data_IF_268884031567
#
_entry.id   IF_268884031567
#
_cell.length_a   1.000
_cell.length_b   1.000
_cell.length_c   1.000
_cell.angle_alpha   90.00
_cell.angle_beta   90.00
_cell.angle_gamma   90.00
#
_symmetry.space_group_name_H-M   'P 1'
#
loop_
_entity.id
_entity.type
_entity.pdbx_description
1 polymer ?
#
# COMPACT_ATOMS: atom_id res chain seq x y z
N UNK A 1 -27.53 30.64 -2.20
CA UNK A 1 -26.29 30.96 -1.54
C UNK A 1 -25.94 30.23 -0.33
N UNK A 2 -27.10 30.80 0.76
CA UNK A 2 -26.80 29.68 2.05
C UNK A 2 -26.88 28.15 1.99
N UNK A 3 -27.72 27.47 0.80
CA UNK A 3 -28.04 26.55 0.60
C UNK A 3 -27.29 25.85 -0.35
N UNK A 4 -26.01 26.81 -1.21
CA UNK A 4 -25.33 26.45 -2.20
C UNK A 4 -23.81 25.90 -1.50
N UNK A 5 -23.88 26.94 -0.35
CA UNK A 5 -22.42 26.85 0.25
C UNK A 5 -22.69 25.68 1.36
N UNK A 6 -23.59 24.91 1.76
CA UNK A 6 -23.65 24.32 2.65
C UNK A 6 -23.80 22.68 1.70
N UNK A 7 -24.11 22.77 0.64
CA UNK A 7 -24.50 21.68 0.26
C UNK A 7 -22.60 21.40 -0.28
N UNK A 8 -21.77 22.55 -1.18
CA UNK A 8 -20.93 22.54 -1.44
C UNK A 8 -19.11 22.33 -0.13
N UNK A 9 -20.03 22.54 0.96
CA UNK A 9 -18.77 22.17 2.45
C UNK A 9 -19.76 20.52 2.87
N UNK A 10 -20.23 20.15 2.80
CA UNK A 10 -20.91 18.64 2.70
C UNK A 10 -20.02 17.93 2.01
N UNK A 11 -20.36 18.62 0.66
CA UNK A 11 -19.70 17.31 -0.46
C UNK A 11 -17.79 17.74 -0.45
N UNK A 12 -17.05 18.93 -0.01
CA UNK A 12 -16.01 18.52 0.36
C UNK A 12 -15.66 17.99 1.84
N UNK A 13 -16.29 17.92 2.37
CA UNK A 13 -16.17 17.26 3.94
C UNK A 13 -15.99 16.32 4.06
N UNK A 14 -17.26 15.66 3.35
CA UNK A 14 -17.68 14.09 3.09
C UNK A 14 -16.13 13.54 1.40
N UNK A 15 -15.54 14.38 0.50
CA UNK A 15 -14.78 13.66 -0.01
C UNK A 15 -13.50 13.22 1.03
N UNK A 16 -13.05 14.61 1.17
CA UNK A 16 -12.08 14.42 2.52
C UNK A 16 -12.44 12.95 3.42
N UNK A 17 -13.18 12.95 4.01
CA UNK A 17 -13.76 11.64 4.71
C UNK A 17 -13.20 10.47 3.62
N UNK A 18 -13.95 10.10 2.47
CA UNK A 18 -13.45 9.40 1.81
C UNK A 18 -12.14 9.33 1.63
N UNK A 19 -11.30 10.22 1.01
CA UNK A 19 -9.79 10.49 0.77
C UNK A 19 -9.04 9.68 2.03
N UNK A 20 -9.37 9.99 3.43
CA UNK A 20 -8.98 10.00 4.47
C UNK A 20 -9.04 8.21 5.27
N UNK A 21 -10.57 7.79 4.41
CA UNK A 21 -10.71 6.47 4.80
C UNK A 21 -9.61 5.40 3.70
N UNK A 22 -9.53 5.87 2.54
CA UNK A 22 -8.34 5.17 1.52
C UNK A 22 -6.86 5.35 2.34
N UNK A 23 -6.55 6.53 2.42
CA UNK A 23 -5.07 6.53 3.40
C UNK A 23 -5.34 5.81 4.39
N UNK A 24 -6.01 5.49 5.50
CA UNK A 24 -6.12 4.53 6.48
C UNK A 24 -6.13 3.41 5.85
N UNK A 25 -6.88 2.59 5.00
CA UNK A 25 -6.43 1.20 4.57
C UNK A 25 -5.38 0.86 3.93
N UNK A 26 -4.34 2.11 3.42
CA UNK A 26 -2.94 1.38 3.03
C UNK A 26 -2.15 1.39 4.47
N UNK A 27 -1.85 2.67 4.96
CA UNK A 27 -1.41 2.65 6.76
C UNK A 27 -1.69 1.38 7.09
N UNK A 28 -3.01 0.59 7.09
CA UNK A 28 -2.95 -0.23 8.25
C UNK A 28 -2.71 -1.24 7.40
N UNK A 29 -2.60 -1.47 6.61
CA UNK A 29 -2.35 -2.81 5.88
C UNK A 29 -1.22 -2.86 5.79
N UNK A 30 -0.19 -1.49 5.29
CA UNK A 30 1.37 -1.25 5.87
C UNK A 30 1.86 -2.23 7.41
N UNK A 31 0.74 -1.25 8.19
CA UNK A 31 1.16 -2.03 9.90
C UNK A 31 0.84 -3.35 9.81
N UNK A 32 -0.23 -4.19 9.66
CA UNK A 32 -0.30 -5.60 9.59
C UNK A 32 0.32 -6.38 8.82
N UNK A 33 0.95 -5.88 7.55
CA UNK A 33 2.07 -6.62 7.00
C UNK A 33 3.44 -6.97 8.16
N UNK A 34 3.73 -5.33 8.56
CA UNK A 34 5.23 -5.36 9.03
C UNK A 34 5.07 -6.17 10.39
N UNK A 35 4.04 -5.96 11.29
CA UNK A 35 3.49 -6.70 12.67
C UNK A 35 3.41 -7.94 12.33
N UNK A 36 3.48 -8.63 11.19
CA UNK A 36 3.11 -10.03 10.50
C UNK A 36 4.68 -10.79 10.93
N UNK A 37 4.63 -11.72 12.37
CA UNK A 37 5.73 -12.60 12.56
C UNK A 37 6.44 -13.22 11.70
N UNK A 38 4.98 -13.75 11.30
CA UNK A 38 5.61 -15.21 10.02
C UNK A 38 5.67 -14.47 9.05
N UNK A 39 5.31 -13.91 8.51
CA UNK A 39 5.57 -13.40 7.29
C UNK A 39 7.01 -12.93 6.84
N UNK A 40 8.25 -12.81 7.31
CA UNK A 40 9.54 -12.45 7.25
C UNK A 40 10.41 -14.17 7.20
N UNK A 41 9.47 -14.73 7.89
CA UNK A 41 9.85 -15.99 8.23
C UNK A 41 9.65 -17.04 6.70
N UNK A 42 8.11 -16.60 6.22
CA UNK A 42 8.19 -17.42 5.01
C UNK A 42 8.70 -17.21 3.82
N UNK A 43 9.08 -15.35 3.43
CA UNK A 43 9.46 -15.09 2.84
C UNK A 43 11.07 -15.32 2.59
N UNK A 44 11.53 -15.58 3.95
CA UNK A 44 12.97 -16.03 3.46
C UNK A 44 13.22 -17.55 3.43
N UNK A 45 12.10 -18.08 3.51
CA UNK A 45 12.04 -19.36 3.08
C UNK A 45 11.58 -19.73 2.13
N UNK A 46 10.68 -18.89 1.18
CA UNK A 46 10.93 -18.87 -0.23
C UNK A 46 12.17 -18.63 -0.84
N UNK A 47 12.95 -17.31 -0.53
CA UNK A 47 14.34 -16.80 -1.12
C UNK A 47 15.57 -18.36 -0.96
N UNK A 48 15.32 -19.14 0.07
CA UNK A 48 16.42 -19.97 0.28
C UNK A 48 15.91 -20.78 -0.81
N UNK A 49 14.65 -21.47 -1.05
CA UNK A 49 13.83 -22.26 -2.52
C UNK A 49 15.02 -21.75 -3.06
N UNK A 50 14.55 -20.60 -3.68
CA UNK A 50 15.39 -19.94 -4.88
C UNK A 50 16.71 -20.14 -4.94
N UNK A 51 17.66 -19.50 -3.85
CA UNK A 51 18.57 -19.70 -3.57
C UNK A 51 19.26 -21.05 -3.98
N UNK A 52 18.86 -22.14 -3.25
CA UNK A 52 19.27 -23.54 -3.57
C UNK A 52 18.72 -23.96 -4.98
N UNK A 53 17.78 -23.61 -5.43
CA UNK A 53 17.67 -23.86 -7.26
C UNK A 53 19.05 -23.42 -8.20
N UNK A 54 19.65 -21.98 -7.52
CA UNK A 54 20.14 -21.15 -8.39
C UNK A 54 21.25 -21.95 -8.30
N UNK A 55 22.04 -22.46 -6.67
CA UNK A 55 22.85 -23.42 -6.79
C UNK A 55 23.08 -24.03 -7.31
N UNK A 56 21.84 -25.21 -7.40
CA UNK A 56 21.90 -26.69 -8.29
C UNK A 56 21.75 -26.40 -10.17
N UNK A 57 21.51 -25.43 -10.73
CA UNK A 57 21.88 -24.56 -12.19
C UNK A 57 23.23 -24.67 -12.23
N UNK A 58 23.51 -23.45 -11.14
CA UNK A 58 25.07 -23.45 -11.80
C UNK A 58 25.95 -24.35 -11.23
N UNK A 59 25.83 -25.33 -10.83
CA UNK A 59 26.54 -26.66 -10.71
C UNK A 59 26.89 -27.48 -11.85
N UNK A 60 25.68 -26.88 -12.66
CA UNK A 60 25.23 -27.91 -13.60
C UNK A 60 25.85 -27.06 -15.33
N UNK A 61 25.52 -25.63 -15.22
CA UNK A 61 25.82 -24.99 -16.39
C UNK A 61 27.53 -24.00 -15.79
N UNK A 62 28.29 -24.16 -17.14
CA UNK A 62 29.54 -23.55 -17.01
C UNK A 62 29.63 -21.90 -17.14
N UNK A 63 28.79 -21.39 -17.04
CA UNK A 63 28.39 -19.74 -16.85
C UNK A 63 27.39 -19.53 -15.91
N UNK A 64 28.02 -18.44 -14.98
CA UNK A 64 26.99 -18.44 -13.66
C UNK A 64 26.09 -17.11 -13.93
N UNK A 65 24.98 -17.58 -15.11
CA UNK A 65 23.44 -17.00 -15.10
C UNK A 65 22.75 -17.81 -14.24
N UNK A 66 22.96 -16.64 -12.99
CA UNK A 66 21.35 -16.59 -12.15
C UNK A 66 20.32 -16.80 -13.03
N UNK A 67 19.31 -17.65 -13.19
CA UNK A 67 18.17 -17.57 -13.85
C UNK A 67 16.77 -16.87 -12.83
N UNK A 68 17.12 -16.94 -11.47
CA UNK A 68 16.47 -16.33 -11.00
C UNK A 68 17.20 -15.03 -10.05
N UNK A 69 17.00 -13.41 -10.39
CA UNK A 69 17.98 -12.84 -9.13
C UNK A 69 17.38 -12.59 -7.82
N UNK A 70 17.57 -13.35 -7.20
CA UNK A 70 16.79 -13.23 -5.69
C UNK A 70 17.02 -11.30 -4.94
N UNK A 71 17.15 -10.77 -5.45
CA UNK A 71 17.66 -9.36 -5.22
C UNK A 71 16.57 -8.16 -5.42
N UNK A 72 15.36 -8.81 -6.17
CA UNK A 72 14.20 -7.97 -6.42
C UNK A 72 12.81 -9.10 -6.34
N UNK A 73 11.88 -8.48 -4.84
CA UNK A 73 10.41 -8.79 -4.67
C UNK A 73 10.07 -8.39 -6.39
N UNK A 74 9.64 -9.34 -7.01
CA UNK A 74 8.26 -8.84 -7.82
C UNK A 74 7.90 -9.65 -8.24
N UNK A 75 6.49 -9.62 -8.53
CA UNK A 75 5.27 -10.64 -9.16
C UNK A 75 5.76 -11.57 -10.76
N UNK A 76 6.98 -11.32 -11.11
CA UNK A 76 7.82 -11.33 -12.05
C UNK A 76 8.83 -12.53 -11.55
N UNK A 77 9.59 -12.27 -10.91
CA UNK A 77 9.79 -13.46 -9.93
C UNK A 77 9.04 -14.72 -9.65
N UNK A 78 8.32 -14.10 -8.32
CA UNK A 78 7.18 -15.09 -8.22
C UNK A 78 6.76 -16.05 -9.03
N UNK A 79 6.35 -15.06 -10.58
CA UNK A 79 5.53 -16.30 -11.46
C UNK A 79 6.60 -17.23 -12.39
N UNK A 80 7.76 -16.72 -12.08
CA UNK A 80 8.79 -17.61 -12.28
C UNK A 80 9.05 -18.86 -11.88
N UNK A 81 9.42 -18.19 -10.38
CA UNK A 81 9.51 -19.62 -9.22
C UNK A 81 8.38 -20.56 -9.11
N UNK A 82 6.89 -20.22 -9.66
CA UNK A 82 5.79 -21.30 -10.21
C UNK A 82 6.03 -21.84 -11.70
N UNK A 83 6.68 -21.30 -12.30
CA UNK A 83 6.73 -21.71 -13.55
C UNK A 83 8.02 -22.47 -13.70
N UNK A 84 9.25 -22.78 -12.98
CA UNK A 84 10.17 -23.76 -12.59
C UNK A 84 9.81 -24.99 -12.32
N UNK A 85 10.20 -25.67 -13.36
CA UNK A 85 9.23 -27.47 -13.01
C UNK A 85 10.99 -27.96 -12.77
N UNK A 86 11.04 -28.83 -11.34
CA UNK A 86 12.20 -29.71 -11.71
C UNK A 86 11.98 -31.21 -12.25
N UNK A 87 10.87 -31.24 -12.49
CA UNK A 87 9.85 -32.62 -12.57
C UNK A 87 8.49 -32.76 -12.97
N UNK A 88 8.26 -33.45 -11.78
CA UNK A 88 6.39 -33.41 -11.32
C UNK A 88 6.02 -32.50 -10.33
N UNK A 89 7.63 -31.65 -9.96
CA UNK A 89 6.39 -30.55 -9.16
C UNK A 89 7.81 -28.96 -9.10
N UNK A 90 7.11 -28.28 -9.30
CA UNK A 90 7.51 -26.67 -8.99
C UNK A 90 8.01 -27.27 -8.09
N UNK A 91 9.31 -25.53 -8.36
CA UNK A 91 10.48 -25.08 -7.51
C UNK A 91 9.15 -24.37 -6.37
N UNK A 92 8.24 -24.03 -6.39
CA UNK A 92 7.08 -22.78 -5.16
C UNK A 92 6.57 -24.50 -4.54
N UNK A 93 5.75 -25.59 -5.12
CA UNK A 93 5.34 -26.53 -4.92
C UNK A 93 6.44 -27.36 -3.68
N UNK A 94 7.74 -27.71 -3.90
CA UNK A 94 8.52 -28.34 -3.63
C UNK A 94 8.74 -27.30 -1.97
N UNK A 95 9.10 -26.25 -2.27
CA UNK A 95 9.70 -25.28 -1.03
C UNK A 95 8.54 -25.14 -0.18
N UNK A 96 7.36 -25.42 -0.57
CA UNK A 96 6.04 -25.36 0.19
C UNK A 96 5.58 -26.48 0.97
N UNK A 97 5.91 -27.50 0.33
CA UNK A 97 6.31 -29.48 0.66
C UNK A 97 7.20 -29.06 1.93
N UNK A 98 8.54 -28.62 1.75
CA UNK A 98 9.56 -28.10 3.05
C UNK A 98 8.84 -27.70 3.80
N UNK A 99 8.14 -26.42 3.74
CA UNK A 99 7.71 -25.49 5.01
C UNK A 99 6.90 -26.51 5.32
N UNK A 100 5.89 -26.71 4.87
CA UNK A 100 4.33 -27.79 5.75
C UNK A 100 5.36 -28.59 6.76
N UNK A 101 6.41 -29.47 6.81
CA UNK A 101 7.41 -30.37 6.85
C UNK A 101 7.96 -30.25 8.32
N UNK A 102 8.50 -28.98 8.18
CA UNK A 102 9.39 -28.38 8.90
C UNK A 102 8.61 -27.34 9.86
N UNK A 103 7.89 -26.34 9.41
CA UNK A 103 7.16 -25.10 10.21
C UNK A 103 5.70 -25.05 9.54
N UNK A 104 4.69 -25.71 9.71
CA UNK A 104 3.35 -25.85 8.97
C UNK A 104 2.52 -24.28 9.10
N UNK A 105 2.53 -24.08 10.66
CA UNK A 105 2.05 -22.85 11.02
C UNK A 105 2.48 -21.60 10.09
N UNK A 106 3.42 -21.87 9.30
CA UNK A 106 3.89 -20.52 8.64
C UNK A 106 2.98 -20.62 7.51
N UNK A 107 2.12 -21.80 6.82
CA UNK A 107 1.56 -21.50 6.20
C UNK A 107 -0.01 -21.15 6.24
N UNK A 108 -0.29 -20.64 7.90
CA UNK A 108 -1.42 -20.09 7.70
C UNK A 108 -1.45 -18.22 7.97
N UNK A 109 0.09 -17.74 7.65
CA UNK A 109 0.22 -16.73 7.25
C UNK A 109 -0.25 -15.08 7.25
N UNK A 110 -1.10 -15.62 6.01
CA UNK A 110 -2.37 -14.63 5.58
C UNK A 110 -3.54 -14.90 6.14
N UNK A 111 -3.79 -15.89 6.96
CA UNK A 111 -5.48 -15.55 8.31
C UNK A 111 -5.08 -14.65 9.08
N UNK A 112 -4.09 -13.91 9.30
CA UNK A 112 -3.76 -13.00 10.16
C UNK A 112 -3.97 -11.72 9.44
N UNK A 113 -3.94 -11.84 8.55
CA UNK A 113 -3.59 -10.20 7.32
C UNK A 113 -4.80 -9.91 6.71
N UNK A 114 -5.45 -8.94 7.12
CA UNK A 114 -6.73 -8.44 6.83
C UNK A 114 -7.06 -7.62 5.58
N UNK A 115 -5.83 -6.85 5.02
CA UNK A 115 -5.77 -6.02 4.28
C UNK A 115 -5.17 -6.47 2.69
N UNK A 116 -4.52 -7.50 2.55
CA UNK A 116 -3.85 -7.45 1.10
C UNK A 116 -4.49 -7.48 0.25
N UNK A 117 -5.71 -8.16 0.21
CA UNK A 117 -6.85 -8.55 -0.87
C UNK A 117 -7.24 -6.97 -1.54
N UNK A 118 -8.05 -6.47 -0.01
CA UNK A 118 -8.81 -5.10 -0.26
C UNK A 118 -7.05 -4.11 -0.82
N UNK A 119 -6.12 -3.56 -0.72
CA UNK A 119 -5.59 -3.01 -0.98
C UNK A 119 -5.12 -3.36 -2.63
N UNK A 120 -4.80 -5.08 -2.73
CA UNK A 120 -4.19 -5.65 -4.16
C UNK A 120 -5.28 -4.66 -5.39
N UNK A 121 -6.37 -4.78 -4.95
CA UNK A 121 -7.70 -4.70 -5.92
C UNK A 121 -8.37 -3.36 -5.92
N UNK A 122 -8.35 -2.53 -4.65
CA UNK A 122 -9.17 -1.47 -4.81
C UNK A 122 -8.84 0.27 -4.05
N UNK A 123 -7.20 -0.23 -4.18
CA UNK A 123 -6.72 1.03 -3.65
C UNK A 123 -5.76 1.52 -4.70
N UNK A 124 -6.10 2.81 -5.26
CA UNK A 124 -4.62 3.12 -6.01
C UNK A 124 -3.91 4.31 -5.00
N UNK A 125 -2.98 4.81 -4.61
CA UNK A 125 -1.98 6.02 -4.33
C UNK A 125 -2.67 7.41 -5.61
N UNK A 126 -2.15 6.70 -6.62
CA UNK A 126 -2.43 7.93 -7.38
C UNK A 126 -3.99 8.76 -7.57
N UNK A 127 -5.14 8.11 -6.72
CA UNK A 127 -6.34 8.36 -7.05
C UNK A 127 -6.53 9.30 -5.91
N UNK A 128 -5.64 9.00 -4.81
CA UNK A 128 -5.83 9.15 -3.45
C UNK A 128 -5.25 10.73 -3.46
N UNK A 129 -3.87 11.11 -3.90
CA UNK A 129 -3.20 12.35 -4.23
C UNK A 129 -4.08 13.21 -5.43
N UNK A 130 -4.58 12.36 -6.07
CA UNK A 130 -4.82 13.64 -7.53
C UNK A 130 -6.53 14.18 -6.87
N UNK A 131 -6.99 13.15 -5.46
CA UNK A 131 -8.49 13.69 -5.23
C UNK A 131 -7.48 14.79 -4.00
N UNK A 132 -6.53 14.92 -3.60
CA UNK A 132 -6.36 16.10 -2.64
C UNK A 132 -5.88 16.77 -3.17
N UNK A 133 -5.57 16.87 -4.41
CA UNK A 133 -4.81 18.01 -5.22
C UNK A 133 -6.12 18.90 -6.14
N UNK A 134 -6.89 17.69 -6.19
CA UNK A 134 -8.08 18.57 -6.99
C UNK A 134 -9.67 19.51 -5.82
N UNK A 135 -9.07 18.59 -4.50
CA UNK A 135 -9.70 19.60 -3.58
C UNK A 135 -9.25 21.06 -2.93
N UNK A 136 -7.82 20.58 -3.32
CA UNK A 136 -7.06 21.94 -2.81
C UNK A 136 -7.28 23.16 -3.75
N UNK A 137 -7.54 22.86 -5.09
CA UNK A 137 -7.64 23.23 -6.28
C UNK A 137 -8.85 23.95 -6.27
N UNK A 138 -9.88 23.15 -6.02
CA UNK A 138 -11.30 23.90 -5.93
C UNK A 138 -11.28 24.63 -4.91
N UNK A 139 -11.02 24.26 -3.69
CA UNK A 139 -10.79 25.14 -2.20
C UNK A 139 -10.25 26.16 -2.55
N UNK A 140 -9.06 26.50 -3.13
CA UNK A 140 -8.74 27.93 -3.49
C UNK A 140 -9.18 28.85 -4.63
N UNK A 141 -9.53 28.08 -5.61
CA UNK A 141 -10.42 29.21 -6.85
C UNK A 141 -11.77 29.55 -5.66
N UNK A 142 -12.53 28.98 -5.25
CA UNK A 142 -14.19 29.48 -4.00
C UNK A 142 -13.43 30.28 -3.64
N UNK A 143 -12.88 30.05 -2.53
CA UNK A 143 -12.02 31.46 -1.74
C UNK A 143 -11.87 32.62 -2.31
N UNK A 144 -11.06 32.44 -2.92
CA UNK A 144 -10.68 33.67 -4.35
C UNK A 144 -12.26 34.43 -5.06
N UNK A 145 -12.59 33.64 -5.41
CA UNK A 145 -14.14 34.18 -5.87
C UNK A 145 -14.70 34.84 -4.49
N UNK A 146 -14.94 33.78 -3.53
CA UNK A 146 -15.95 34.81 -2.69
C UNK A 146 -15.06 35.57 -1.78
N UNK A 147 -13.78 35.60 -1.55
CA UNK A 147 -13.33 37.27 -1.09
C UNK A 147 -13.10 37.97 -2.24
N UNK A 148 -13.46 38.07 -3.31
CA UNK A 148 -13.54 38.97 -4.66
C UNK A 148 -14.96 39.45 -4.47
N UNK A 149 -15.88 38.50 -4.29
CA UNK A 149 -17.36 38.71 -4.40
C UNK A 149 -17.99 39.44 -2.87
N UNK A 150 -16.88 38.87 -1.62
CA UNK A 150 -16.84 40.43 -0.59
C UNK A 150 -16.70 41.52 -0.47
N UNK A 151 -15.32 41.51 -1.32
CA UNK A 151 -15.16 42.82 -1.67
C UNK A 151 -15.26 43.78 -2.55
N UNK A 152 -16.13 43.21 -3.49
CA UNK A 152 -16.84 43.71 -4.41
C UNK A 152 -18.24 44.53 -3.88
N UNK A 153 -18.71 44.01 -2.87
CA UNK A 153 -19.96 44.29 -2.22
C UNK A 153 -20.06 44.90 -1.44
N UNK A 154 -19.25 45.88 -0.96
CA UNK A 154 -19.39 46.93 0.65
C UNK A 154 -20.50 47.71 0.81
N UNK A 155 -21.95 47.57 0.13
CA UNK A 155 -22.75 48.19 0.40
C UNK A 155 -23.90 47.45 0.86
N UNK A 156 -24.16 45.63 1.50
CA UNK A 156 -25.19 45.34 1.78
C UNK A 156 -25.18 44.16 2.73
N UNK A 157 -25.31 44.84 3.94
CA UNK A 157 -26.09 43.87 5.25
C UNK A 157 -25.31 43.09 5.74
N UNK A 158 -24.82 42.98 6.74
CA UNK A 158 -24.66 41.94 7.69
C UNK A 158 -23.17 41.51 7.69
N UNK A 159 -22.48 42.01 9.23
CA UNK A 159 -21.32 41.69 9.29
C UNK A 159 -21.46 40.04 10.19
N UNK A 160 -22.38 39.86 10.38
CA UNK A 160 -22.27 38.20 10.82
C UNK A 160 -22.82 37.22 9.89
N UNK A 161 -22.90 37.62 8.73
CA UNK A 161 -23.37 36.49 7.42
C UNK A 161 -21.67 36.48 7.10
N UNK A 162 -20.75 37.29 7.12
CA UNK A 162 -19.61 37.38 6.92
C UNK A 162 -18.66 36.22 7.17
N UNK A 163 -18.61 36.68 8.89
CA UNK A 163 -17.43 35.92 9.66
C UNK A 163 -18.23 34.25 9.86
N UNK A 164 -19.33 34.23 9.65
CA UNK A 164 -19.91 32.66 9.54
C UNK A 164 -19.31 32.21 8.07
N UNK A 165 -19.16 32.61 6.96
CA UNK A 165 -18.70 32.17 6.04
C UNK A 165 -16.91 32.40 5.90
N UNK A 166 -16.53 33.56 6.72
CA UNK A 166 -15.08 33.16 6.83
C UNK A 166 -14.48 31.77 7.26
N UNK A 167 -15.36 31.50 8.46
CA UNK A 167 -15.14 30.33 9.53
C UNK A 167 -15.51 29.01 8.91
N UNK A 168 -16.13 28.96 7.81
CA UNK A 168 -16.33 27.94 7.10
C UNK A 168 -15.41 27.14 6.29
N UNK A 169 -15.18 28.49 5.66
CA UNK A 169 -13.86 28.28 4.70
C UNK A 169 -12.72 28.04 5.45
N UNK A 170 -12.33 28.47 6.65
CA UNK A 170 -11.13 28.14 7.57
C UNK A 170 -11.54 26.66 7.85
N UNK A 171 -12.34 26.52 8.34
CA UNK A 171 -12.88 25.01 8.75
C UNK A 171 -12.40 24.03 7.74
N UNK A 172 -12.77 24.08 6.47
CA UNK A 172 -12.74 23.43 5.32
C UNK A 172 -10.92 23.29 4.97
N UNK A 173 -10.40 24.77 5.04
CA UNK A 173 -8.89 24.50 4.96
C UNK A 173 -7.89 23.67 5.71
N UNK A 174 -8.65 23.84 7.15
CA UNK A 174 -8.13 23.29 8.37
C UNK A 174 -8.51 21.49 8.13
N UNK A 175 -9.44 21.40 7.59
CA UNK A 175 -10.09 19.69 7.69
C UNK A 175 -9.07 19.80 5.97
N UNK A 176 -8.64 19.89 5.13
CA UNK A 176 -7.77 19.10 3.91
C UNK A 176 -6.21 19.50 4.32
N UNK A 177 -5.93 20.61 4.96
CA UNK A 177 -4.27 20.76 5.72
C UNK A 177 -4.11 19.37 6.42
N UNK A 178 -5.16 18.76 7.47
CA UNK A 178 -4.66 17.61 8.21
C UNK A 178 -4.65 16.76 7.00
N UNK A 179 -5.73 16.48 5.87
CA UNK A 179 -5.88 15.43 4.67
C UNK A 179 -4.34 15.55 4.43
N UNK A 180 -4.18 16.38 4.24
CA UNK A 180 -2.33 16.80 3.52
C UNK A 180 -1.44 16.56 4.29
N UNK A 181 -1.65 16.16 5.60
CA UNK A 181 -0.41 15.99 6.67
C UNK A 181 -0.86 14.39 6.55
N UNK A 182 -2.45 13.58 6.51
CA UNK A 182 -2.00 12.10 6.70
C UNK A 182 -1.61 11.53 5.82
N UNK A 183 -1.63 12.09 4.42
CA UNK A 183 -1.61 11.79 3.11
C UNK A 183 0.53 11.78 3.18
N UNK A 184 0.97 12.53 3.51
CA UNK A 184 2.72 12.72 4.09
C UNK A 184 3.05 11.50 4.94
N UNK A 185 2.15 11.37 6.07
CA UNK A 185 2.44 10.45 6.82
C UNK A 185 2.13 8.47 6.02
N UNK A 186 1.46 8.49 4.86
CA UNK A 186 1.40 7.42 4.48
C UNK A 186 2.38 7.20 3.52
N UNK A 187 3.22 8.47 3.29
CA UNK A 187 4.31 8.26 2.25
C UNK A 187 5.30 7.79 3.22
N UNK A 188 5.69 8.32 4.46
CA UNK A 188 6.39 7.65 5.24
C UNK A 188 6.40 6.23 5.42
N UNK A 189 4.89 5.88 5.57
CA UNK A 189 4.71 4.05 5.71
C UNK A 189 5.10 3.44 4.70
N UNK A 190 5.20 4.12 3.83
CA UNK A 190 5.19 3.73 2.12
C UNK A 190 6.82 3.36 1.76
N UNK A 191 7.69 4.49 2.52
CA UNK A 191 8.75 4.36 2.48
C UNK A 191 9.36 3.11 3.07
N UNK A 192 9.08 3.15 4.49
CA UNK A 192 9.33 1.72 5.65
C UNK A 192 8.66 0.57 5.52
N UNK A 193 7.77 0.61 4.50
CA UNK A 193 7.20 -0.43 3.51
C UNK A 193 8.39 -0.84 2.75
N UNK A 194 9.14 -0.28 1.79
CA UNK A 194 9.79 -0.41 1.01
C UNK A 194 11.03 -0.97 1.18
N UNK A 195 11.50 -0.49 2.23
CA UNK A 195 12.26 -0.69 3.20
C UNK A 195 12.46 -2.22 3.94
N UNK A 196 11.11 -2.32 4.46
CA UNK A 196 10.93 -3.56 5.29
C UNK A 196 11.38 -4.85 4.07
N UNK A 197 10.24 -4.73 3.11
CA UNK A 197 10.30 -5.53 1.86
C UNK A 197 11.75 -5.60 1.30
N UNK A 198 12.68 -5.14 1.47
CA UNK A 198 13.69 -5.05 1.07
C UNK A 198 13.93 -4.43 -0.94
N UNK A 199 12.72 -3.57 -1.39
CA UNK A 199 12.79 -3.32 -2.39
C UNK A 199 13.72 -2.02 -2.74
N UNK A 200 14.51 -2.40 -3.66
CA UNK A 200 15.58 -0.91 -4.06
C UNK A 200 15.01 0.00 -3.95
N UNK A 201 15.20 0.76 -3.14
CA UNK A 201 15.18 2.18 -3.37
C UNK A 201 16.40 3.01 -4.10
N UNK A 202 17.20 2.80 -4.31
CA UNK A 202 18.60 3.42 -4.87
C UNK A 202 18.51 4.05 -5.41
N UNK A 203 17.29 4.27 -6.37
CA UNK A 203 16.75 5.28 -7.59
C UNK A 203 16.33 6.76 -6.69
N UNK A 204 15.75 6.71 -5.43
CA UNK A 204 14.73 7.20 -4.83
C UNK A 204 15.54 7.74 -3.40
N UNK A 205 15.46 9.16 -3.65
CA UNK A 205 15.95 10.12 -2.21
C UNK A 205 14.92 9.70 -1.31
N UNK A 206 14.65 8.58 -0.91
CA UNK A 206 13.88 8.37 0.27
C UNK A 206 14.18 9.18 2.31
N UNK A 207 15.24 9.27 1.97
CA UNK A 207 15.77 9.78 2.94
C UNK A 207 15.73 10.97 3.40
N UNK A 208 16.20 11.52 1.96
CA UNK A 208 15.52 12.85 1.75
C UNK A 208 14.27 13.50 1.56
N UNK A 209 13.62 12.43 1.57
CA UNK A 209 11.91 12.73 1.49
C UNK A 209 11.37 12.35 2.91
N UNK A 210 11.52 11.42 3.67
CA UNK A 210 11.16 11.94 4.80
C UNK A 210 11.77 12.57 6.02
N UNK A 211 12.97 13.14 5.65
CA UNK A 211 13.56 14.16 5.94
C UNK A 211 12.70 15.78 5.97
N UNK A 212 12.54 15.88 4.82
CA UNK A 212 11.75 16.68 4.16
C UNK A 212 10.47 16.91 5.26
N UNK A 213 9.37 16.36 5.28
CA UNK A 213 8.79 15.24 5.69
C UNK A 213 8.63 15.64 7.15
N UNK A 214 9.49 15.37 8.19
CA UNK A 214 9.77 15.52 9.24
C UNK A 214 9.54 17.07 9.62
N UNK A 215 10.63 17.62 8.48
CA UNK A 215 11.01 18.84 8.52
C UNK A 215 9.56 19.82 8.33
N UNK A 216 8.44 19.41 7.50
CA UNK A 216 7.38 19.99 7.29
C UNK A 216 6.32 20.12 8.77
N UNK A 217 6.82 18.23 9.63
CA UNK A 217 5.49 18.53 10.53
C UNK A 217 6.30 19.57 11.89
N UNK A 218 7.64 19.53 11.74
CA UNK A 218 8.07 20.27 12.88
C UNK A 218 7.68 22.03 12.57
N UNK A 219 7.89 22.42 12.06
CA UNK A 219 7.26 23.77 11.58
C UNK A 219 5.83 24.06 11.63
N UNK A 220 5.50 24.02 12.86
CA UNK A 220 4.32 24.39 13.90
C UNK A 220 3.76 25.30 12.89
N UNK A 221 2.78 25.30 12.50
CA UNK A 221 1.65 26.19 11.55
C UNK A 221 1.80 27.28 10.55
N UNK A 222 3.22 27.14 9.59
CA UNK A 222 3.18 28.26 9.07
C UNK A 222 3.86 27.86 8.13
N UNK A 223 3.23 27.76 6.92
CA UNK A 223 3.27 28.06 5.48
C UNK A 223 2.53 26.69 4.38
N UNK A 224 0.93 25.96 4.30
CA UNK A 224 0.37 25.48 3.01
C UNK A 224 1.32 25.42 2.42
N UNK A 225 1.82 26.52 1.36
CA UNK A 225 2.84 26.68 0.63
C UNK A 225 4.03 25.57 0.55
N UNK A 226 4.57 25.61 1.72
CA UNK A 226 5.71 24.34 1.79
C UNK A 226 5.20 22.95 1.55
N UNK A 227 3.82 22.59 1.84
CA UNK A 227 3.46 21.24 2.17
C UNK A 227 3.06 21.39 0.36
N UNK A 228 2.42 22.11 -0.21
CA UNK A 228 1.86 22.48 -1.65
C UNK A 228 3.28 22.10 -2.43
N UNK A 229 4.44 23.16 -2.15
CA UNK A 229 5.34 23.07 -3.26
C UNK A 229 5.70 21.31 -2.63
N UNK A 230 6.33 20.73 -1.96
CA UNK A 230 6.60 19.20 -1.52
C UNK A 230 5.62 18.40 -2.24
N UNK A 231 4.27 18.44 -2.05
CA UNK A 231 3.42 17.72 -2.85
C UNK A 231 3.46 17.72 -4.48
N UNK A 232 4.01 18.67 -4.88
CA UNK A 232 3.85 18.71 -6.15
C UNK A 232 5.47 18.18 -6.89
N UNK A 233 6.33 18.15 -5.61
CA UNK A 233 7.39 17.06 -5.90
C UNK A 233 7.20 15.77 -6.14
N UNK A 234 6.59 15.30 -5.59
CA UNK A 234 6.06 14.13 -5.10
C UNK A 234 6.05 12.66 -6.22
N UNK A 235 6.97 11.93 -6.70
CA UNK A 235 6.47 11.27 -7.77
C UNK A 235 5.87 9.97 -7.45
N UNK A 236 4.81 10.43 -7.29
CA UNK A 236 3.43 9.39 -6.76
C UNK A 236 3.71 7.95 -7.80
N UNK A 237 4.22 7.98 -9.01
CA UNK A 237 4.23 6.48 -9.95
C UNK A 237 5.41 5.24 -9.25
N UNK A 238 6.09 6.29 -8.14
CA UNK A 238 7.19 5.14 -7.53
C UNK A 238 6.50 4.96 -6.26
N UNK A 239 5.94 5.42 -5.40
CA UNK A 239 4.92 4.99 -4.76
C UNK A 239 3.98 3.61 -5.06
N UNK A 240 3.31 3.81 -6.04
CA UNK A 240 2.15 3.25 -6.73
C UNK A 240 3.09 2.10 -7.33
N UNK A 241 4.67 1.51 -7.63
CA UNK A 241 5.17 0.92 -7.67
C UNK A 241 5.75 -0.07 -6.39
N UNK A 242 5.70 0.52 -4.98
CA UNK A 242 6.31 -0.43 -3.72
C UNK A 242 5.15 -0.29 -3.48
N UNK A 243 3.76 -0.09 -3.89
CA UNK A 243 2.15 -0.68 -3.17
C UNK A 243 2.03 -1.92 -4.35
N UNK A 244 2.53 -2.21 -5.64
CA UNK A 244 2.26 -3.37 -6.25
C UNK A 244 2.73 -4.47 -5.69
N UNK A 245 3.88 -4.50 -4.59
CA UNK A 245 4.21 -5.66 -3.28
C UNK A 245 2.99 -6.53 -2.71
N UNK A 246 1.51 -5.52 -2.62
CA UNK A 246 0.54 -6.44 -2.02
C UNK A 246 0.40 -7.16 -3.07
N UNK A 247 -0.07 -6.84 -4.12
CA UNK A 247 -0.81 -7.56 -5.53
C UNK A 247 0.04 -8.81 -5.37
N UNK A 248 1.47 -8.98 -5.50
CA UNK A 248 2.27 -10.06 -5.04
C UNK A 248 2.31 -10.75 -3.63
N UNK A 249 1.93 -10.30 -2.76
CA UNK A 249 1.67 -11.19 -1.82
C UNK A 249 0.49 -11.54 -1.65
N UNK A 250 -0.69 -10.72 -2.40
CA UNK A 250 -2.19 -11.85 -2.37
C UNK A 250 -1.86 -12.54 -3.55
N UNK A 251 -1.20 -12.96 -4.28
CA UNK A 251 -0.69 -13.91 -4.86
C UNK A 251 -0.21 -15.32 -4.62
N UNK A 252 0.91 -14.59 -3.35
CA UNK A 252 1.38 -15.86 -2.95
C UNK A 252 0.40 -16.36 -1.85
N UNK A 253 -0.71 -15.75 -1.15
CA UNK A 253 -1.71 -16.00 -0.68
C UNK A 253 -2.55 -16.95 -1.14
N UNK A 254 -2.95 -17.09 -2.53
CA UNK A 254 -3.34 -17.80 -3.47
C UNK A 254 -3.09 -19.50 -3.49
N UNK A 255 -1.66 -19.03 -3.39
CA UNK A 255 -1.14 -20.27 -3.91
C UNK A 255 -0.73 -21.14 -2.62
N UNK A 256 -0.62 -20.78 -1.61
CA UNK A 256 -0.69 -21.59 -0.19
C UNK A 256 -2.11 -21.71 0.28
N UNK A 257 -3.34 -21.17 -0.46
CA UNK A 257 -4.58 -21.81 -0.36
C UNK A 257 -5.15 -23.13 -0.98
N UNK A 258 -4.16 -22.91 -2.44
CA UNK A 258 -4.94 -23.96 -3.34
C UNK A 258 -3.34 -25.16 -2.55
N UNK A 259 -2.12 -24.68 -2.25
CA UNK A 259 -1.62 -26.16 -1.53
C UNK A 259 -2.23 -26.55 -0.56
N UNK A 260 -2.56 -25.59 0.37
CA UNK A 260 -3.49 -26.65 1.49
C UNK A 260 -4.47 -27.22 1.20
N UNK A 261 -5.65 -26.72 0.05
CA UNK A 261 -6.95 -27.77 -0.47
C UNK A 261 -6.23 -28.78 -0.67
N UNK A 262 -5.50 -29.05 -1.99
CA UNK A 262 -4.57 -30.12 -2.22
C UNK A 262 -4.10 -30.87 -1.37
N UNK A 263 -3.40 -30.64 -0.23
CA UNK A 263 -3.24 -31.39 0.81
C UNK A 263 -4.46 -32.09 1.12
N UNK A 264 -5.64 -31.00 1.64
CA UNK A 264 -6.32 -32.15 2.21
C UNK A 264 -6.99 -33.20 1.63
N UNK A 265 -7.07 -32.50 0.27
CA UNK A 265 -7.63 -34.11 -1.07
C UNK A 265 -7.07 -35.24 -0.68
N UNK A 266 -5.31 -34.77 -0.06
CA UNK A 266 -4.29 -36.33 -0.36
C UNK A 266 -4.45 -36.85 0.79
N UNK A 267 -4.97 -35.95 1.99
CA UNK A 267 -5.04 -36.75 3.22
C UNK A 267 -6.16 -37.28 4.08
N UNK A 268 -7.13 -37.04 3.30
CA UNK A 268 -8.53 -37.89 2.73
C UNK A 268 -8.02 -39.20 2.22
N UNK A 269 -7.78 -39.06 0.78
CA UNK A 269 -7.58 -39.62 0.18
C UNK A 269 -6.73 -41.38 1.08
N UNK A 270 -5.58 -40.89 1.27
CA UNK A 270 -5.20 -41.75 2.15
C UNK A 270 -5.84 -42.05 3.55
N UNK A 271 -6.25 -41.23 4.06
CA UNK A 271 -7.32 -41.65 5.13
C UNK A 271 -8.59 -42.95 4.44
N UNK A 272 -8.90 -42.82 3.42
CA UNK A 272 -9.97 -43.72 2.82
C UNK A 272 -9.62 -44.44 2.34
N UNK A 273 -8.02 -44.78 1.98
CA UNK A 273 -7.24 -45.74 1.41
C UNK A 273 -7.01 -46.81 2.60
N UNK A 274 -6.56 -46.16 3.72
CA UNK A 274 -5.95 -46.94 5.29
C UNK A 274 -7.39 -47.86 5.63
N UNK A 275 -8.33 -47.17 5.59
CA UNK A 275 -10.08 -47.61 6.34
C UNK A 275 -10.56 -48.61 5.30
N UNK A 276 -10.16 -48.45 3.62
CA UNK A 276 -10.33 -49.75 3.35
C UNK A 276 -9.30 -50.80 3.17
N UNK A 277 -8.36 -50.73 3.43
CA UNK A 277 -7.37 -51.83 3.73
C UNK A 277 -7.26 -52.52 5.37
N UNK A 278 -8.48 -51.93 5.98
CA UNK A 278 -8.73 -52.85 7.43
C UNK A 278 -10.07 -53.54 7.32
N UNK A 279 -10.88 -53.53 6.27
CA UNK A 279 -11.75 -54.67 5.53
C UNK A 279 -11.55 -55.57 5.43
#
# INVERSE_FOLDING_TARGET
MTLELLECENSILSECEYLKSKIFVISNGIMDISENRNLPILLNMLMDGINAYNDMISKHQSTKNNLLDPSFWSIELMDKIHATNGGNTTLLGYTLEKIQDQCPHILDVFDNINYVERISNNCKINEIYRGIMRLDFSLKIKTKYLINFIENKEKMNGVYYYDNLFNRIESLNQALRLLKHEFLYLIKDIIFFSKYLGIDGSLYKYDETVDKIEEIFELSNEKDEKVDCFLSELNIEEFDQVLKAFSSLNWIRGRLNIFSCKNLENEGGKLLATINEKK
#
